data_IF_778876755687
#
_entry.id   IF_778876755687
#
_cell.length_a   1.000
_cell.length_b   1.000
_cell.length_c   1.000
_cell.angle_alpha   90.00
_cell.angle_beta   90.00
_cell.angle_gamma   90.00
#
_symmetry.space_group_name_H-M   'P 1'
#
loop_
_entity.id
_entity.type
_entity.pdbx_description
1 polymer ?
#
# COMPACT_ATOMS: atom_id res chain seq x y z
N UNK A 1 -12.43 -2.44 -2.64
CA UNK A 1 -12.25 -3.66 -1.53
C UNK A 1 -10.95 -3.26 -0.60
N UNK A 2 -9.73 -2.82 -1.13
CA UNK A 2 -8.62 -2.75 -0.63
C UNK A 2 -8.75 -1.22 0.77
N UNK A 3 -8.98 -0.28 -0.03
CA UNK A 3 -9.51 0.68 0.68
C UNK A 3 -11.18 1.19 1.80
N UNK A 4 -11.70 0.28 1.46
CA UNK A 4 -13.04 -0.44 2.18
C UNK A 4 -12.30 -0.85 3.02
N UNK A 5 -11.60 -1.44 3.15
CA UNK A 5 -11.11 -2.78 4.26
C UNK A 5 -10.36 -1.59 5.21
N UNK A 6 -9.06 -0.39 4.22
CA UNK A 6 -8.54 0.12 5.22
C UNK A 6 -8.95 1.11 6.18
N UNK A 7 -9.97 1.99 5.91
CA UNK A 7 -10.87 2.75 5.77
C UNK A 7 -11.37 2.15 7.00
N UNK A 8 -12.35 1.53 6.33
CA UNK A 8 -13.35 1.14 7.22
C UNK A 8 -13.07 -0.19 8.29
N UNK A 9 -11.58 -0.77 8.72
CA UNK A 9 -11.29 -1.05 9.66
C UNK A 9 -10.40 -0.71 10.81
N UNK A 10 -10.36 0.80 9.86
CA UNK A 10 -9.75 2.35 10.86
C UNK A 10 -10.49 2.69 11.23
N UNK A 11 -11.90 3.02 10.80
CA UNK A 11 -12.97 3.30 11.57
C UNK A 11 -13.65 2.57 12.92
N UNK A 12 -13.86 1.27 12.67
CA UNK A 12 -14.17 0.10 13.42
C UNK A 12 -13.58 0.09 14.71
N UNK A 13 -11.97 -0.14 14.52
CA UNK A 13 -10.95 0.40 15.38
C UNK A 13 -11.21 0.97 16.34
N UNK A 14 -11.22 2.27 15.56
CA UNK A 14 -10.66 3.36 16.61
C UNK A 14 -12.26 3.43 17.36
N UNK A 15 -13.47 2.94 16.78
CA UNK A 15 -14.65 3.18 18.08
C UNK A 15 -14.63 2.05 18.93
N UNK A 16 -14.41 1.07 18.63
CA UNK A 16 -14.14 0.28 19.93
C UNK A 16 -12.92 0.08 20.46
N UNK A 17 -11.82 0.90 20.59
CA UNK A 17 -10.51 0.87 21.35
C UNK A 17 -10.87 1.56 22.49
N UNK A 18 -11.50 2.16 22.47
CA UNK A 18 -11.97 3.15 23.92
C UNK A 18 -10.85 3.97 23.64
N UNK A 19 -10.15 4.45 22.86
CA UNK A 19 -8.91 5.74 22.89
C UNK A 19 -7.71 5.09 23.41
N UNK A 20 -7.58 3.80 22.80
CA UNK A 20 -6.42 3.36 23.13
C UNK A 20 -5.80 3.07 21.16
N UNK A 21 -4.88 3.75 21.23
CA UNK A 21 -4.29 4.06 19.72
C UNK A 21 -3.75 2.64 19.44
N UNK A 22 -3.21 1.75 19.86
CA UNK A 22 -2.54 0.46 20.01
C UNK A 22 -3.46 -0.67 19.24
N UNK A 23 -4.12 -0.30 20.09
CA UNK A 23 -5.53 -1.24 19.63
C UNK A 23 -6.25 -0.78 18.70
N UNK A 24 -6.69 0.26 18.31
CA UNK A 24 -7.19 0.83 17.05
C UNK A 24 -5.96 0.26 15.99
N UNK A 25 -4.38 1.17 15.94
CA UNK A 25 -4.02 0.70 14.99
C UNK A 25 -3.62 -1.19 14.71
N UNK A 26 -3.85 -1.86 15.65
CA UNK A 26 -3.57 -3.36 15.65
C UNK A 26 -5.16 -3.94 14.54
N UNK A 27 -6.54 -3.18 15.45
CA UNK A 27 -7.78 -3.53 14.60
C UNK A 27 -7.26 -3.33 13.08
N UNK A 28 -6.93 -2.14 12.63
CA UNK A 28 -6.73 -1.47 11.32
C UNK A 28 -5.56 -2.37 10.43
N UNK A 29 -4.29 -2.82 11.22
CA UNK A 29 -3.16 -3.73 10.77
C UNK A 29 -3.71 -5.22 10.23
N UNK A 30 -4.06 -5.82 10.98
CA UNK A 30 -4.59 -7.14 11.02
C UNK A 30 -5.79 -6.90 9.58
N UNK A 31 -6.78 -6.63 9.44
CA UNK A 31 -7.79 -6.79 8.08
C UNK A 31 -7.06 -6.07 7.06
N UNK A 32 -6.26 -5.44 7.03
CA UNK A 32 -5.61 -4.71 5.70
C UNK A 32 -4.59 -5.77 5.59
N UNK A 33 -3.68 -7.06 5.82
CA UNK A 33 -3.08 -7.55 5.78
C UNK A 33 -3.54 -8.80 5.24
N UNK A 34 -5.17 -8.83 5.79
CA UNK A 34 -5.45 -10.08 5.32
C UNK A 34 -6.44 -10.12 3.86
N UNK A 35 -6.70 -9.06 3.61
CA UNK A 35 -7.64 -8.22 2.43
C UNK A 35 -6.93 -8.43 1.36
N UNK A 36 -5.24 -8.12 1.76
CA UNK A 36 -4.19 -8.32 0.26
C UNK A 36 -4.22 -9.53 0.25
N UNK A 37 -3.65 -10.76 1.03
CA UNK A 37 -3.99 -11.94 1.16
C UNK A 37 -4.97 -12.48 -0.37
N UNK A 38 -5.95 -12.28 0.38
CA UNK A 38 -7.14 -12.42 -0.58
C UNK A 38 -7.35 -11.98 -1.67
N UNK A 39 -7.15 -10.59 -1.87
CA UNK A 39 -7.45 -9.91 -3.04
C UNK A 39 -5.92 -10.23 -3.90
N UNK A 40 -4.89 -10.38 -3.52
CA UNK A 40 -3.52 -11.25 -4.51
C UNK A 40 -4.07 -12.19 -4.73
N UNK A 41 -4.65 -13.25 -4.14
CA UNK A 41 -4.66 -14.70 -4.55
C UNK A 41 -5.66 -15.03 -5.47
N UNK A 42 -7.08 -14.15 -5.12
CA UNK A 42 -8.21 -13.96 -6.66
C UNK A 42 -7.52 -13.48 -7.66
N UNK A 43 -7.06 -12.10 -7.86
CA UNK A 43 -6.62 -11.11 -8.92
C UNK A 43 -5.36 -11.42 -9.49
N UNK A 44 -4.86 -12.43 -8.91
CA UNK A 44 -2.84 -12.12 -9.02
C UNK A 44 -2.90 -13.17 -10.32
N UNK A 45 -4.01 -13.98 -10.72
CA UNK A 45 -4.40 -14.75 -11.96
C UNK A 45 -4.27 -13.72 -13.16
N UNK A 46 -5.30 -12.84 -12.86
CA UNK A 46 -6.22 -12.05 -13.87
C UNK A 46 -5.67 -11.06 -14.21
N UNK A 47 -4.58 -10.53 -13.40
CA UNK A 47 -4.08 -8.77 -14.06
C UNK A 47 -2.84 -8.60 -13.23
N UNK A 48 -2.33 -9.79 -12.46
CA UNK A 48 -1.08 -9.42 -11.49
C UNK A 48 -1.36 -8.81 -10.21
N UNK A 49 -2.33 -8.29 -10.29
CA UNK A 49 -2.83 -7.65 -8.77
C UNK A 49 -1.87 -6.94 -8.10
N UNK A 50 -1.34 -5.72 -8.95
CA UNK A 50 -0.25 -4.89 -8.81
C UNK A 50 -1.09 -4.18 -7.26
N UNK A 51 -2.90 -3.20 -7.44
CA UNK A 51 -3.13 -2.54 -6.82
C UNK A 51 -2.48 -1.20 -6.01
N UNK A 52 -1.12 -1.14 -6.86
CA UNK A 52 -0.44 -0.18 -6.02
C UNK A 52 0.17 0.65 -7.35
N UNK A 53 0.29 2.30 -7.47
CA UNK A 53 1.43 2.67 -8.42
C UNK A 53 2.70 2.42 -8.29
N UNK A 54 3.17 2.27 -7.16
CA UNK A 54 4.80 1.89 -7.02
C UNK A 54 5.08 0.80 -7.36
N UNK A 55 4.17 0.11 -7.20
CA UNK A 55 4.20 -1.66 -7.65
C UNK A 55 3.90 -1.79 -8.99
N UNK A 56 3.15 -1.06 -9.57
CA UNK A 56 2.97 -0.36 -11.50
C UNK A 56 4.42 -0.19 -11.98
N UNK A 57 4.97 0.74 -11.35
CA UNK A 57 6.32 1.53 -11.66
C UNK A 57 7.28 0.65 -11.31
N UNK A 58 7.49 -0.66 -10.70
CA UNK A 58 8.61 -1.88 -10.59
C UNK A 58 8.33 -2.37 -12.01
N UNK A 59 7.23 -3.04 -12.14
CA UNK A 59 6.79 -3.72 -13.36
C UNK A 59 7.20 -3.10 -14.65
N UNK A 60 6.82 -1.60 -14.73
CA UNK A 60 6.96 -0.70 -15.84
C UNK A 60 8.55 -0.57 -16.02
N UNK A 61 9.38 0.05 -15.06
CA UNK A 61 10.82 -0.49 -15.21
C UNK A 61 11.55 -1.63 -15.30
N UNK A 62 11.09 -2.86 -15.20
CA UNK A 62 11.61 -3.97 -15.49
C UNK A 62 10.84 -4.53 -16.95
N UNK A 63 10.28 -3.59 -17.61
CA UNK A 63 9.73 -3.89 -19.01
C UNK A 63 8.29 -4.89 -18.61
N UNK A 64 8.20 -5.42 -17.78
CA UNK A 64 6.82 -6.66 -17.58
C UNK A 64 5.48 -6.18 -18.32
N UNK A 65 4.96 -4.60 -18.24
CA UNK A 65 4.17 -4.00 -18.76
C UNK A 65 4.71 -3.02 -19.95
N UNK A 66 3.88 -2.23 -20.57
CA UNK A 66 3.52 -1.64 -21.36
C UNK A 66 3.26 -0.04 -20.71
N UNK A 67 3.70 1.18 -21.35
CA UNK A 67 3.46 2.21 -20.72
C UNK A 67 1.99 2.93 -20.31
N UNK A 68 1.03 2.25 -21.66
CA UNK A 68 0.08 2.22 -21.93
C UNK A 68 -0.48 1.64 -20.73
N UNK A 69 -0.73 0.13 -20.55
CA UNK A 69 -0.85 -0.50 -19.39
C UNK A 69 -1.59 0.31 -18.06
N UNK A 70 0.59 0.82 -17.98
CA UNK A 70 0.97 1.34 -16.76
C UNK A 70 -0.07 2.30 -16.40
N UNK A 71 -0.64 3.01 -17.23
CA UNK A 71 -1.19 4.77 -16.88
C UNK A 71 -2.49 4.02 -16.82
N UNK A 72 -3.35 2.78 -17.33
CA UNK A 72 -4.43 2.53 -17.01
C UNK A 72 -4.60 1.88 -15.61
N UNK A 73 -3.14 1.14 -15.55
CA UNK A 73 -3.52 0.57 -13.76
C UNK A 73 -3.36 1.75 -12.80
N UNK A 74 -2.74 2.88 -13.09
CA UNK A 74 -2.50 3.61 -12.05
C UNK A 74 -4.07 4.53 -11.68
N UNK A 75 -4.35 4.63 -13.25
CA UNK A 75 -5.66 5.17 -13.18
C UNK A 75 -7.14 4.44 -12.60
N UNK A 76 -6.58 3.01 -12.37
CA UNK A 76 -8.43 2.25 -11.88
C UNK A 76 -7.65 2.40 -10.82
N UNK A 77 -6.63 1.85 -10.04
CA UNK A 77 -6.05 2.11 -9.10
C UNK A 77 -6.43 3.07 -7.87
N UNK A 78 -6.22 4.34 -8.73
CA UNK A 78 -6.45 5.67 -7.61
C UNK A 78 -8.42 5.83 -8.02
N UNK A 79 -9.01 5.55 -9.15
CA UNK A 79 -10.53 5.62 -9.08
C UNK A 79 -11.18 4.39 -8.09
N UNK A 80 -10.45 3.42 -8.16
CA UNK A 80 -10.98 2.05 -7.41
C UNK A 80 -10.57 2.68 -5.64
N UNK A 81 -9.55 3.17 -5.56
CA UNK A 81 -9.38 3.59 -4.08
C UNK A 81 -10.45 4.56 -3.71
N UNK A 82 -10.77 5.43 -4.15
CA UNK A 82 -11.44 6.55 -4.01
C UNK A 82 -13.31 5.87 -3.56
N UNK A 83 -13.41 5.12 -4.85
CA UNK A 83 -14.86 4.61 -4.36
C UNK A 83 -14.72 3.38 -3.34
N UNK A 84 -13.68 2.96 -2.70
CA UNK A 84 -13.42 1.85 -1.83
C UNK A 84 -13.64 2.84 -0.48
N UNK A 85 -12.86 3.89 -0.40
CA UNK A 85 -12.73 5.03 0.79
C UNK A 85 -14.08 5.69 0.70
N UNK A 86 -14.96 5.68 -0.15
CA UNK A 86 -16.51 6.39 -0.25
C UNK A 86 -17.57 5.04 0.32
N UNK A 87 -17.26 3.81 0.27
CA UNK A 87 -18.34 2.85 0.39
C UNK A 87 -17.89 2.39 1.28
N UNK A 88 -16.52 2.57 1.97
CA UNK A 88 -16.25 2.67 3.79
C UNK A 88 -17.30 3.87 4.41
N UNK A 89 -17.05 5.27 3.75
CA UNK A 89 -18.03 5.98 4.70
C UNK A 89 -19.54 5.78 4.88
N UNK A 90 -20.22 5.24 3.36
CA UNK A 90 -21.44 5.03 3.81
C UNK A 90 -21.83 3.55 4.38
N UNK A 91 -20.74 2.61 4.64
CA UNK A 91 -21.25 1.44 5.73
C UNK A 91 -21.27 1.77 7.10
N UNK A 92 -20.45 3.24 7.44
CA UNK A 92 -20.50 3.23 8.97
C UNK A 92 -20.94 4.98 9.08
N UNK A 93 -21.53 5.20 7.99
CA UNK A 93 -22.84 6.54 7.99
C UNK A 93 -21.98 7.98 8.61
N UNK A 94 -20.84 7.81 7.56
CA UNK A 94 -19.67 8.76 7.62
C UNK A 94 -20.43 9.77 6.43
N UNK A 95 -19.79 10.96 6.92
CA UNK A 95 -20.11 11.82 5.44
C UNK A 95 -19.54 11.33 4.25
N UNK A 96 -20.20 11.38 3.03
CA UNK A 96 -19.42 10.56 1.88
C UNK A 96 -18.12 11.77 1.26
N UNK A 97 -18.00 12.92 1.46
CA UNK A 97 -17.47 13.60 0.76
C UNK A 97 -15.89 14.81 2.25
N UNK A 98 -14.85 14.33 2.24
CA UNK A 98 -14.12 14.06 3.38
C UNK A 98 -13.02 15.02 3.05
N UNK A 99 -11.96 15.71 3.67
CA UNK A 99 -10.84 15.64 3.35
C UNK A 99 -10.08 15.71 4.62
N UNK A 100 -9.19 15.04 4.77
CA UNK A 100 -8.04 14.72 6.05
C UNK A 100 -7.84 15.77 6.98
N UNK A 101 -7.67 16.07 8.01
CA UNK A 101 -7.19 16.95 8.65
C UNK A 101 -6.17 16.05 9.28
N UNK A 102 -5.55 15.04 9.59
CA UNK A 102 -4.79 14.38 10.16
C UNK A 102 -3.10 14.49 9.47
N UNK A 103 -1.91 14.86 9.84
CA UNK A 103 -1.16 15.62 9.81
C UNK A 103 0.17 14.31 9.94
N UNK A 104 0.31 14.33 8.34
CA UNK A 104 1.56 13.17 8.30
C UNK A 104 2.28 13.75 7.84
N UNK A 105 3.49 14.30 8.71
CA UNK A 105 4.52 14.83 7.30
C UNK A 105 5.75 14.56 7.98
N UNK A 106 7.10 15.26 7.45
CA UNK A 106 8.63 15.40 8.37
C UNK A 106 9.37 14.12 7.53
N UNK A 107 10.49 14.67 7.81
CA UNK A 107 11.63 13.52 7.46
C UNK A 107 11.62 12.51 7.84
N UNK A 108 11.36 11.54 9.20
CA UNK A 108 11.01 10.42 9.50
C UNK A 108 10.03 9.86 9.27
N UNK A 109 8.70 10.62 8.70
CA UNK A 109 7.84 10.07 7.95
C UNK A 109 8.09 9.56 6.41
N UNK A 110 8.61 10.63 5.50
CA UNK A 110 9.05 9.77 4.54
C UNK A 110 10.06 8.96 4.15
N UNK A 111 11.37 8.75 5.05
CA UNK A 111 12.02 8.31 5.08
C UNK A 111 11.24 6.82 5.55
N UNK A 112 10.45 6.58 6.15
CA UNK A 112 9.88 5.10 6.31
C UNK A 112 8.54 4.96 5.28
N UNK A 113 8.11 5.65 4.48
CA UNK A 113 7.41 5.24 3.30
C UNK A 113 8.41 5.30 2.47
N UNK A 114 9.56 5.55 2.45
CA UNK A 114 10.42 5.18 1.38
C UNK A 114 10.96 3.40 1.87
N UNK A 115 11.05 3.25 3.11
CA UNK A 115 11.40 2.08 3.63
C UNK A 115 10.81 1.37 3.38
N UNK A 116 9.42 1.46 3.70
CA UNK A 116 8.23 0.57 3.58
C UNK A 116 7.62 0.03 2.15
N UNK A 117 8.16 1.19 1.29
CA UNK A 117 7.93 0.29 -0.20
C UNK A 117 8.84 0.27 -0.99
N UNK A 118 10.31 0.31 -0.34
CA UNK A 118 11.02 -0.32 -0.89
C UNK A 118 11.12 -1.97 -0.42
N UNK A 119 10.82 -2.48 1.19
CA UNK A 119 10.33 -3.50 1.56
C UNK A 119 9.51 -4.05 1.17
N UNK A 120 8.11 -3.66 0.27
CA UNK A 120 7.28 -3.94 -0.21
C UNK A 120 7.58 -4.78 -1.34
N UNK A 121 8.09 -4.01 -2.34
CA UNK A 121 8.41 -4.21 -3.84
C UNK A 121 9.73 -5.56 -3.81
N UNK A 122 10.64 -5.04 -2.89
CA UNK A 122 11.79 -6.37 -2.53
C UNK A 122 11.22 -7.22 -2.18
N UNK A 123 10.03 -7.43 -1.59
CA UNK A 123 9.34 -8.81 -0.84
C UNK A 123 8.68 -9.24 -1.84
N UNK A 124 8.32 -8.66 -3.01
CA UNK A 124 6.76 -8.44 -4.16
C UNK A 124 8.01 -9.64 -5.24
N UNK A 125 9.19 -8.78 -5.18
CA UNK A 125 10.14 -9.24 -6.45
C UNK A 125 10.95 -10.41 -5.86
N UNK A 126 11.51 -10.56 -4.62
CA UNK A 126 11.85 -11.49 -4.13
C UNK A 126 11.45 -12.97 -4.21
N UNK A 127 9.51 -12.91 -4.18
CA UNK A 127 9.04 -14.21 -3.95
C UNK A 127 8.67 -14.61 -5.09
N UNK A 128 8.27 -13.35 -6.19
CA UNK A 128 7.81 -13.87 -7.12
C UNK A 128 9.15 -14.97 -7.96
N UNK A 129 10.11 -14.85 -7.61
CA UNK A 129 11.91 -15.25 -7.93
C UNK A 129 11.83 -16.04 -7.83
N UNK A 130 11.68 -16.75 -6.68
CA UNK A 130 11.62 -17.42 -6.08
C UNK A 130 10.87 -19.12 -5.19
N UNK A 131 9.71 -17.76 -4.86
CA UNK A 131 8.46 -18.56 -4.32
C UNK A 131 7.36 -18.47 -5.16
N UNK A 132 7.23 -18.01 -6.38
CA UNK A 132 5.82 -17.44 -6.77
C UNK A 132 4.42 -17.40 -5.85
N UNK A 133 4.00 -18.75 -5.59
CA UNK A 133 3.10 -19.22 -5.30
C UNK A 133 3.30 -18.58 -3.86
N UNK A 134 3.96 -18.26 -3.02
CA UNK A 134 3.37 -17.65 -1.52
C UNK A 134 3.45 -16.01 -1.62
N UNK A 135 3.63 -15.30 -3.18
CA UNK A 135 3.61 -13.84 -2.59
C UNK A 135 1.94 -12.87 -2.25
N UNK A 136 1.13 -13.62 -2.34
CA UNK A 136 -0.18 -13.04 -1.51
C UNK A 136 0.37 -12.95 0.08
N UNK A 137 0.67 -14.41 0.35
CA UNK A 137 0.72 -14.70 1.41
C UNK A 137 1.56 -13.17 2.68
N UNK A 138 3.10 -13.41 1.82
CA UNK A 138 4.24 -12.61 2.27
C UNK A 138 3.97 -10.82 1.72
N UNK A 139 2.88 -10.17 0.64
CA UNK A 139 2.70 -9.29 0.80
C UNK A 139 1.85 -9.09 1.99
N UNK A 140 0.96 -9.58 2.11
CA UNK A 140 0.16 -9.42 3.65
C UNK A 140 0.68 -9.55 4.93
N UNK A 141 1.68 -10.52 5.12
CA UNK A 141 2.43 -10.24 6.22
C UNK A 141 3.66 -9.31 6.09
N UNK A 142 4.17 -8.73 5.22
CA UNK A 142 5.05 -7.71 5.28
C UNK A 142 4.14 -6.43 5.57
N UNK A 143 3.05 -6.53 4.69
CA UNK A 143 2.21 -5.29 5.22
C UNK A 143 1.64 -4.92 6.30
N UNK A 144 0.78 -6.24 7.05
CA UNK A 144 0.87 -6.31 8.66
C UNK A 144 2.30 -5.82 9.35
N UNK A 145 3.55 -6.20 9.41
CA UNK A 145 4.50 -5.78 9.87
C UNK A 145 5.10 -4.30 10.03
N UNK A 146 5.05 -4.39 8.61
CA UNK A 146 5.45 -2.74 7.99
C UNK A 146 4.60 -1.48 9.02
N UNK A 147 2.59 -2.02 9.20
CA UNK A 147 2.46 -0.99 9.97
C UNK A 147 3.04 -0.60 11.77
N UNK A 148 4.01 -1.83 11.91
CA UNK A 148 4.30 -1.67 13.20
C UNK A 148 5.46 -0.89 13.51
N UNK A 149 6.36 -1.80 12.26
CA UNK A 149 7.88 -0.61 12.40
C UNK A 149 8.22 0.37 11.75
N UNK A 150 7.17 1.07 11.22
CA UNK A 150 7.57 2.17 10.44
C UNK A 150 6.72 3.34 11.17
N UNK A 151 7.24 4.68 11.21
CA UNK A 151 6.72 5.52 11.96
C UNK A 151 5.30 6.53 10.87
N UNK A 152 5.35 6.00 9.43
CA UNK A 152 4.40 6.52 8.87
C UNK A 152 2.85 5.47 8.88
N UNK A 153 3.43 4.36 9.60
CA UNK A 153 2.20 3.07 9.31
C UNK A 153 2.17 2.70 8.31
N UNK A 154 3.22 2.55 7.39
CA UNK A 154 3.44 1.82 5.98
C UNK A 154 2.37 2.38 4.78
N UNK A 155 1.84 3.27 4.53
CA UNK A 155 1.16 3.50 3.10
C UNK A 155 1.59 2.86 2.26
N UNK A 156 2.95 3.22 2.05
CA UNK A 156 3.59 2.09 0.60
C UNK A 156 2.70 2.30 -0.40
N UNK A 157 2.15 3.16 -0.75
CA UNK A 157 1.38 2.89 -1.73
C UNK A 157 0.53 4.38 -2.52
N UNK A 158 0.76 5.20 -3.62
CA UNK A 158 0.61 6.33 -4.14
C UNK A 158 -0.98 6.61 -4.12
N UNK A 159 -1.65 5.41 -4.83
CA UNK A 159 -3.25 4.93 -4.71
C UNK A 159 -3.70 5.10 -3.55
N UNK A 160 -3.27 4.49 -1.96
CA UNK A 160 -3.58 4.47 -0.87
C UNK A 160 -3.32 6.27 -0.37
N UNK A 161 -2.81 6.26 -0.50
CA UNK A 161 -2.05 8.34 -0.13
C UNK A 161 -3.09 8.71 -0.46
N UNK A 162 -3.64 8.70 -2.02
CA UNK A 162 -4.65 9.94 -2.33
C UNK A 162 -6.14 9.87 -1.72
N UNK A 163 -6.25 8.16 -1.62
CA UNK A 163 -7.29 8.01 -1.29
C UNK A 163 -7.67 7.93 0.35
N UNK A 164 -6.25 8.12 1.20
CA UNK A 164 -6.34 8.43 2.53
C UNK A 164 -6.98 9.65 2.54
N UNK A 165 -6.21 10.20 2.16
CA UNK A 165 -6.38 11.88 1.76
C UNK A 165 -8.02 12.64 1.95
N UNK A 166 -8.64 11.67 1.34
CA UNK A 166 -10.07 11.91 1.41
C UNK A 166 -10.90 10.98 2.27
N UNK A 167 -10.13 10.92 3.65
CA UNK A 167 -11.03 10.47 4.74
C UNK A 167 -10.59 10.94 6.25
N UNK A 168 -11.30 11.89 7.02
CA UNK A 168 -10.97 12.47 8.13
C UNK A 168 -11.50 11.48 8.99
N UNK A 169 -10.96 10.29 9.07
CA UNK A 169 -11.15 9.14 10.11
C UNK A 169 -9.52 8.56 10.89
N UNK A 170 -9.46 7.37 11.83
CA UNK A 170 -8.47 7.27 11.35
C UNK A 170 -6.98 6.64 10.87
N UNK A 171 -7.67 6.37 10.07
CA UNK A 171 -6.60 6.26 8.62
C UNK A 171 -5.97 7.19 7.74
N UNK A 172 -6.36 8.37 8.23
CA UNK A 172 -6.83 10.03 7.41
C UNK A 172 -4.98 10.11 7.00
N UNK A 173 -4.73 11.07 5.92
CA UNK A 173 -3.23 12.03 6.08
C UNK A 173 -3.78 13.23 5.36
N UNK A 174 -3.75 14.32 6.12
CA UNK A 174 -3.85 15.62 5.42
C UNK A 174 -3.25 15.88 3.85
N UNK A 175 -4.44 16.31 2.63
CA UNK A 175 -4.01 16.26 1.62
C UNK A 175 -2.56 16.99 1.09
N UNK A 176 -2.64 17.68 1.73
CA UNK A 176 -1.04 19.06 1.56
C UNK A 176 0.46 17.83 1.62
N UNK A 177 -0.14 16.91 2.93
CA UNK A 177 1.36 16.43 2.93
C UNK A 177 1.37 14.38 2.00
N UNK A 178 0.35 14.10 1.49
CA UNK A 178 -0.03 13.19 0.11
C UNK A 178 1.45 13.20 -0.50
N UNK A 179 1.92 14.32 -1.29
CA UNK A 179 3.14 14.39 -1.95
C UNK A 179 4.02 14.08 -1.53
N UNK A 180 4.81 14.39 -0.16
CA UNK A 180 5.88 13.42 0.04
C UNK A 180 5.51 12.25 0.40
N UNK A 181 4.74 11.70 0.82
CA UNK A 181 4.62 10.48 0.67
C UNK A 181 4.60 9.44 -0.08
N UNK A 182 4.15 10.16 -1.48
CA UNK A 182 3.99 9.39 -2.78
C UNK A 182 5.31 9.60 -3.59
N UNK A 183 6.59 11.17 -3.76
CA UNK A 183 7.73 11.13 -3.52
C UNK A 183 8.51 9.80 -3.30
N UNK A 184 7.97 9.33 -1.94
CA UNK A 184 9.09 8.87 -1.41
C UNK A 184 9.11 7.12 -1.40
N UNK A 185 7.81 6.82 -1.26
CA UNK A 185 6.95 5.53 -2.37
C UNK A 185 7.75 5.28 -3.96
N UNK A 186 7.81 6.54 -4.30
CA UNK A 186 8.03 6.06 -5.85
C UNK A 186 9.45 5.71 -5.74
N UNK A 187 10.75 6.48 -4.91
CA UNK A 187 12.02 6.48 -4.65
C UNK A 187 12.51 5.09 -4.14
N UNK A 188 11.34 4.71 -3.12
CA UNK A 188 11.44 3.52 -2.32
C UNK A 188 11.56 2.19 -3.21
N UNK A 189 10.50 2.58 -4.30
CA UNK A 189 10.06 1.19 -5.37
C UNK A 189 11.84 1.23 -6.42
N UNK A 190 11.25 2.39 -6.76
CA UNK A 190 13.14 2.00 -7.87
C UNK A 190 13.96 1.70 -7.48
N UNK A 191 14.53 2.35 -6.10
CA UNK A 191 15.59 1.29 -5.45
C UNK A 191 16.00 0.27 -5.23
N UNK A 192 14.72 -0.23 -4.81
CA UNK A 192 13.96 -1.41 -4.51
C UNK A 192 13.81 -2.31 -5.67
N UNK A 193 13.47 -1.97 -6.70
CA UNK A 193 13.77 -2.57 -8.13
C UNK A 193 14.76 -2.61 -8.81
N UNK A 194 16.05 -1.72 -8.43
CA UNK A 194 17.62 -1.63 -8.95
C UNK A 194 17.81 -2.71 -7.73
N UNK A 195 17.51 -2.99 -6.84
CA UNK A 195 18.71 -3.69 -5.78
C UNK A 195 18.26 -4.80 -6.18
N UNK A 196 16.93 -5.80 -6.13
CA UNK A 196 16.71 -7.00 -5.90
C UNK A 196 17.16 -7.27 -8.21
N UNK A 197 16.94 -6.37 -8.48
CA UNK A 197 17.35 -6.75 -10.10
C UNK A 197 18.88 -7.19 -10.18
N UNK A 198 19.75 -6.52 -9.55
CA UNK A 198 21.08 -6.69 -9.57
C UNK A 198 21.61 -7.92 -8.72
N UNK A 199 20.82 -8.14 -7.40
CA UNK A 199 21.25 -9.30 -6.69
C UNK A 199 21.01 -10.78 -7.75
N UNK A 200 19.69 -10.34 -8.50
CA UNK A 200 19.07 -11.59 -9.47
C UNK A 200 20.18 -11.64 -10.58
N UNK A 201 21.09 -11.01 -11.01
CA UNK A 201 21.77 -10.88 -12.02
C UNK A 201 22.79 -11.81 -11.66
N UNK A 202 23.25 -11.70 -10.54
CA UNK A 202 24.69 -11.89 -9.89
C UNK A 202 24.78 -13.36 -9.34
N UNK A 203 23.56 -14.31 -9.03
CA UNK A 203 23.30 -15.87 -8.97
C UNK A 203 23.33 -16.11 -10.06
N UNK A 204 22.96 -15.78 -10.96
CA UNK A 204 23.10 -16.32 -12.62
C UNK A 204 24.71 -16.63 -13.06
N UNK A 205 25.89 -16.00 -12.74
CA UNK A 205 26.75 -16.31 -13.11
C UNK A 205 28.18 -17.19 -11.95
N UNK A 206 27.44 -17.51 -10.90
CA UNK A 206 27.87 -18.55 -9.32
C UNK A 206 27.48 -19.75 -10.23
N UNK A 207 26.90 -20.23 -11.12
CA UNK A 207 26.42 -21.58 -11.52
C UNK A 207 27.21 -21.95 -12.94
#
# INVERSE_FOLDING_TARGET
>A
MLLATVVGSGIMAENLAGGNVAIALLGNTIPTGAILVVLITIFGPISGAHFNPAVTLSFLLRRKITIGAAIAYVAVQIIGGIIGTWSAHLMFAQELFQLSSHARTGGAQWLSEGVATFGLVATILGTLRWRPEAVAYMVGLYITAAYWFTASTSFANPAVTIARSLTDTFSGIYPAHAPGFIVAQLVGAVVATLTIGWLASRRLDSK
#
